data_IF_892114421279
#
_entry.id   IF_892114421279
#
_cell.length_a   1.000
_cell.length_b   1.000
_cell.length_c   1.000
_cell.angle_alpha   90.00
_cell.angle_beta   90.00
_cell.angle_gamma   90.00
#
_symmetry.space_group_name_H-M   'P 1'
#
loop_
_entity.id
_entity.type
_entity.pdbx_description
1 polymer ?
#
# COMPACT_ATOMS: atom_id res chain seq x y z
N UNK A 1 -12.13 -18.34 4.33
CA UNK A 1 -10.82 -17.94 4.98
C UNK A 1 -9.83 -17.50 3.41
N UNK A 2 -10.46 -18.00 2.12
CA UNK A 2 -10.09 -17.65 0.95
C UNK A 2 -10.58 -15.54 0.88
N UNK A 3 -11.56 -15.56 1.71
CA UNK A 3 -12.31 -14.42 1.52
C UNK A 3 -11.98 -13.53 2.55
N UNK A 4 -10.62 -12.84 3.42
CA UNK A 4 -10.30 -12.16 4.08
C UNK A 4 -9.91 -11.18 3.51
N UNK A 5 -10.08 -10.61 2.37
CA UNK A 5 -9.25 -9.95 0.94
C UNK A 5 -8.52 -8.82 1.16
N UNK A 6 -7.19 -8.60 0.88
CA UNK A 6 -6.78 -7.26 0.20
C UNK A 6 -6.56 -7.76 -1.27
N UNK A 7 -7.25 -6.95 -1.69
CA UNK A 7 -8.19 -6.92 -3.26
C UNK A 7 -7.19 -7.33 -4.26
N UNK A 8 -5.90 -8.31 -4.17
CA UNK A 8 -5.93 -8.42 -5.53
C UNK A 8 -4.50 -9.69 -5.24
N UNK A 9 -4.91 -11.40 -6.06
CA UNK A 9 -4.31 -11.87 -6.00
C UNK A 9 -2.97 -12.37 -6.74
N UNK A 10 -1.61 -11.69 -6.34
CA UNK A 10 -0.80 -11.47 -6.62
C UNK A 10 0.02 -11.49 -7.94
N UNK A 11 -0.11 -13.56 -7.98
CA UNK A 11 0.12 -14.07 -9.16
C UNK A 11 -0.36 -14.01 -10.12
N UNK A 12 -2.19 -13.63 -10.48
CA UNK A 12 -2.70 -13.13 -11.40
C UNK A 12 -2.55 -11.81 -11.60
N UNK A 13 -1.67 -10.87 -11.40
CA UNK A 13 -0.94 -9.41 -11.70
C UNK A 13 0.41 -9.55 -12.46
N UNK A 14 0.68 -9.99 -13.18
CA UNK A 14 2.01 -10.20 -14.04
C UNK A 14 2.67 -8.66 -13.70
N UNK A 15 2.14 -7.63 -14.05
CA UNK A 15 3.03 -6.16 -13.54
C UNK A 15 2.21 -6.39 -12.01
N UNK A 16 3.27 -6.64 -10.82
CA UNK A 16 2.93 -6.04 -9.51
C UNK A 16 2.85 -4.44 -9.89
N UNK A 17 2.39 -4.01 -9.07
CA UNK A 17 1.91 -2.26 -9.33
C UNK A 17 3.47 -1.67 -8.56
N UNK A 18 4.59 -2.31 -8.87
CA UNK A 18 5.69 -1.49 -8.61
C UNK A 18 5.80 -0.49 -9.47
N UNK A 19 7.17 -0.03 -9.07
CA UNK A 19 7.49 1.61 -9.71
C UNK A 19 8.06 1.40 -11.51
N UNK A 20 8.96 0.65 -11.46
CA UNK A 20 9.27 -0.38 -12.35
C UNK A 20 8.52 -0.77 -13.65
N UNK A 21 7.05 -1.72 -13.33
CA UNK A 21 6.17 -2.03 -14.47
C UNK A 21 5.25 -0.78 -14.48
N UNK A 22 5.13 -0.20 -13.44
CA UNK A 22 4.56 1.74 -13.92
C UNK A 22 5.31 1.92 -14.79
N UNK A 23 6.53 2.24 -14.37
CA UNK A 23 7.42 3.48 -15.52
C UNK A 23 7.42 2.33 -16.90
N UNK A 24 8.10 1.74 -17.22
CA UNK A 24 7.57 0.21 -18.07
C UNK A 24 6.52 0.82 -19.03
N UNK A 25 5.62 0.87 -18.45
CA UNK A 25 4.03 1.22 -18.74
C UNK A 25 3.45 2.34 -19.51
N UNK A 26 4.01 3.46 -18.76
CA UNK A 26 4.44 4.36 -19.34
C UNK A 26 5.36 5.06 -20.14
N UNK A 27 6.19 4.50 -20.52
CA UNK A 27 7.36 4.54 -21.60
C UNK A 27 6.40 4.57 -22.85
N UNK A 28 5.36 3.16 -22.53
CA UNK A 28 5.21 2.34 -24.08
C UNK A 28 3.40 2.91 -24.25
N UNK A 29 3.53 3.79 -23.15
CA UNK A 29 2.12 4.71 -23.29
C UNK A 29 2.07 6.10 -23.70
N UNK A 30 2.82 6.50 -23.91
CA UNK A 30 3.40 8.26 -23.98
C UNK A 30 3.29 9.21 -22.82
N UNK A 31 2.91 8.22 -21.99
CA UNK A 31 2.96 8.90 -20.56
C UNK A 31 4.79 8.81 -19.97
N UNK A 32 4.36 9.50 -18.60
CA UNK A 32 5.57 9.90 -18.05
C UNK A 32 4.89 9.80 -16.48
N UNK A 33 5.85 8.81 -15.61
CA UNK A 33 5.14 8.48 -14.12
C UNK A 33 5.43 9.69 -12.97
N UNK A 34 4.52 10.43 -12.94
CA UNK A 34 4.55 11.23 -12.18
C UNK A 34 4.62 11.31 -10.04
N UNK A 35 4.26 11.05 -9.83
CA UNK A 35 3.96 10.78 -8.38
C UNK A 35 3.61 9.28 -8.54
N UNK A 36 4.00 8.60 -7.61
CA UNK A 36 3.74 7.18 -6.81
C UNK A 36 3.42 6.97 -5.71
N UNK A 37 2.27 7.12 -4.55
CA UNK A 37 1.81 7.39 -3.43
C UNK A 37 1.16 5.93 -3.13
N UNK A 38 1.06 5.75 -0.85
CA UNK A 38 0.61 4.78 -0.87
C UNK A 38 0.21 5.62 0.69
N UNK A 39 -1.07 4.79 0.52
CA UNK A 39 -2.04 5.10 1.36
C UNK A 39 -2.80 4.03 2.54
N UNK A 40 -3.21 4.26 3.64
CA UNK A 40 -4.73 3.99 4.18
C UNK A 40 -4.39 2.04 4.69
N UNK A 41 -2.95 1.93 5.48
CA UNK A 41 -2.38 1.03 6.51
C UNK A 41 -2.64 1.83 7.71
N UNK A 42 -3.54 1.88 8.33
CA UNK A 42 -3.97 2.15 9.89
C UNK A 42 -3.79 0.94 10.63
N UNK A 43 -2.25 1.68 11.75
CA UNK A 43 -1.89 0.33 12.59
C UNK A 43 -2.53 -0.15 13.70
N UNK A 44 -3.52 1.39 14.03
CA UNK A 44 -4.72 0.97 15.38
C UNK A 44 -5.75 -0.10 14.35
N UNK A 45 -5.83 0.04 13.08
CA UNK A 45 -7.04 -1.15 12.79
C UNK A 45 -5.93 -2.35 12.76
N UNK A 46 -4.79 -2.68 12.11
CA UNK A 46 -4.07 -3.71 12.25
C UNK A 46 -3.99 -4.47 13.71
N UNK A 47 -3.94 -3.40 14.51
CA UNK A 47 -3.62 -4.04 16.24
C UNK A 47 -4.88 -4.43 16.51
N UNK A 48 -6.31 -4.19 16.36
CA UNK A 48 -7.51 -4.18 16.73
C UNK A 48 -7.89 -5.82 16.08
N UNK A 49 -7.59 -5.71 14.75
CA UNK A 49 -7.75 -7.21 13.65
C UNK A 49 -6.76 -8.41 14.59
N UNK A 50 -5.78 -7.71 14.84
CA UNK A 50 -4.88 -8.74 15.16
C UNK A 50 -5.42 -9.11 17.20
N UNK A 51 -5.88 -8.23 17.55
CA UNK A 51 -6.48 -8.36 19.44
C UNK A 51 -7.73 -9.44 18.94
N UNK A 52 -8.20 -9.32 17.79
CA UNK A 52 -9.24 -10.14 17.66
C UNK A 52 -9.37 -11.69 17.27
N UNK A 53 -8.06 -11.21 16.27
CA UNK A 53 -7.60 -13.42 16.45
C UNK A 53 -6.94 -13.94 17.23
N UNK A 54 -6.32 -13.05 17.69
CA UNK A 54 -5.60 -13.67 18.89
C UNK A 54 -5.68 -13.73 20.21
N UNK A 55 -6.99 -12.95 20.22
CA UNK A 55 -7.79 -12.71 21.97
C UNK A 55 -6.44 -12.29 22.84
N UNK A 56 -6.23 -11.49 22.76
CA UNK A 56 -4.59 -10.79 23.72
C UNK A 56 -4.72 -9.11 23.23
N UNK A 57 -4.69 -8.37 24.07
CA UNK A 57 -4.80 -6.94 23.86
C UNK A 57 -3.96 -6.07 23.76
N UNK A 58 -3.35 -6.06 22.40
CA UNK A 58 -2.32 -5.26 21.56
C UNK A 58 -2.52 -3.96 21.53
N UNK A 59 -3.64 -3.50 21.61
CA UNK A 59 -4.08 -2.35 21.61
C UNK A 59 -3.71 -1.39 22.93
N UNK A 60 -3.97 -1.83 23.77
CA UNK A 60 -3.55 -1.09 25.22
C UNK A 60 -2.32 -1.33 25.27
N UNK A 61 -1.54 -2.38 24.83
CA UNK A 61 -0.08 -2.61 25.48
C UNK A 61 0.77 -1.71 23.98
N UNK A 62 0.14 -1.43 22.98
CA UNK A 62 1.34 -0.68 22.07
C UNK A 62 0.75 0.50 21.61
N UNK A 63 -0.23 1.01 22.48
CA UNK A 63 -0.86 2.84 21.99
C UNK A 63 0.26 3.67 21.82
N UNK A 64 1.21 3.16 22.75
CA UNK A 64 1.88 4.50 22.67
C UNK A 64 3.25 4.44 21.63
N UNK A 65 3.35 3.35 20.90
CA UNK A 65 4.38 3.13 20.14
C UNK A 65 3.49 3.16 18.33
N UNK A 66 2.11 3.49 18.67
CA UNK A 66 1.37 3.55 17.01
C UNK A 66 2.02 5.12 16.51
N UNK A 67 1.87 6.20 17.42
CA UNK A 67 2.43 6.84 16.02
C UNK A 67 3.68 6.78 15.40
N UNK A 68 4.88 6.25 16.60
CA UNK A 68 6.14 5.88 15.91
C UNK A 68 6.20 4.64 14.97
N UNK A 69 5.42 3.90 15.01
CA UNK A 69 4.85 2.38 14.45
C UNK A 69 4.42 3.28 12.79
N UNK A 70 3.70 4.37 12.61
CA UNK A 70 2.81 4.65 11.72
C UNK A 70 3.51 5.63 11.02
N UNK A 71 4.42 6.50 11.62
CA UNK A 71 5.25 6.93 10.90
C UNK A 71 6.11 6.28 10.03
N UNK A 72 7.21 5.60 10.52
CA UNK A 72 7.58 4.28 9.57
C UNK A 72 6.93 3.31 8.78
N UNK A 73 5.75 3.09 8.93
CA UNK A 73 4.97 2.48 7.66
C UNK A 73 4.73 3.42 6.85
N UNK A 74 4.80 4.63 6.94
CA UNK A 74 4.46 5.78 6.17
C UNK A 74 5.40 6.13 5.37
N UNK A 75 6.39 6.34 6.36
CA UNK A 75 7.99 6.64 5.20
C UNK A 75 8.39 5.35 3.94
N UNK A 76 7.87 4.05 4.88
CA UNK A 76 8.39 2.90 4.15
C UNK A 76 7.48 3.02 2.84
N UNK A 77 6.26 3.61 2.84
CA UNK A 77 5.22 3.47 1.41
C UNK A 77 4.37 2.21 1.73
N UNK A 78 4.46 1.69 3.01
CA UNK A 78 3.46 0.89 2.98
C UNK A 78 1.84 0.84 2.91
N UNK A 79 0.98 0.43 2.07
CA UNK A 79 0.21 0.84 1.92
C UNK A 79 -0.97 -0.20 1.67
N UNK A 80 -2.50 0.12 2.14
CA UNK A 80 -3.27 -0.87 1.10
C UNK A 80 -3.94 0.14 0.10
N UNK A 81 -3.71 0.98 -0.45
CA UNK A 81 -4.17 1.98 -1.23
C UNK A 81 -2.81 2.60 -2.27
N UNK A 82 -2.79 2.26 -3.50
CA UNK A 82 -2.09 3.15 -4.38
C UNK A 82 -2.39 3.47 -5.49
N UNK A 83 -1.85 5.24 -4.93
CA UNK A 83 -1.83 5.99 -6.50
C UNK A 83 -1.59 6.41 -7.27
N UNK A 84 -1.65 5.97 -8.10
CA UNK A 84 -0.33 6.67 -9.21
C UNK A 84 -0.68 7.55 -9.99
N UNK A 85 -0.18 8.79 -10.48
CA UNK A 85 -0.36 9.96 -11.42
C UNK A 85 0.52 9.78 -12.58
N UNK A 86 -0.01 9.42 -13.63
CA UNK A 86 0.51 9.92 -14.75
C UNK A 86 0.50 11.11 -15.95
N UNK A 87 2.08 11.84 -16.31
CA UNK A 87 1.48 13.17 -16.72
C UNK A 87 1.99 12.66 -18.66
N UNK A 88 0.82 13.31 -19.19
CA UNK A 88 0.96 13.08 -20.58
C UNK A 88 2.15 13.55 -21.14
N UNK A 89 3.00 12.60 -22.01
CA UNK A 89 4.16 13.81 -22.64
C UNK A 89 3.62 14.31 -23.71
N UNK A 90 4.02 15.88 -23.96
CA UNK A 90 3.32 16.76 -24.97
C UNK A 90 3.66 16.27 -26.43
N UNK A 91 4.31 15.05 -27.03
CA UNK A 91 4.90 15.12 -28.44
C UNK A 91 4.57 13.77 -29.02
N UNK A 92 3.67 13.24 -28.33
CA UNK A 92 2.36 11.90 -28.89
C UNK A 92 0.95 12.53 -29.39
#
# INVERSE_FOLDING_TARGET
MGSRQNTLYPYQHTAFFDKKSLEFLAKKTGFTLHSLEFYGLDVMDYLCMKQYDDQYDYFDKLREAVPLLQAVIDKQGIGNHLRVIFKKTKNV
#
